data_IF_788372428931
#
_entry.id   IF_788372428931
#
_cell.length_a   1.000
_cell.length_b   1.000
_cell.length_c   1.000
_cell.angle_alpha   90.00
_cell.angle_beta   90.00
_cell.angle_gamma   90.00
#
_symmetry.space_group_name_H-M   'P 1'
#
loop_
_entity.id
_entity.type
_entity.pdbx_description
1 polymer ?
#
# COMPACT_ATOMS: atom_id res chain seq x y z
N UNK A 1 -13.67 -0.86 -18.03
CA UNK A 1 -11.98 -0.86 -17.99
C UNK A 1 -11.39 -2.03 -16.76
N UNK A 2 -10.64 -2.53 -17.20
CA UNK A 2 -10.03 -4.10 -15.93
C UNK A 2 -8.47 -3.55 -15.24
N UNK A 3 -8.25 -3.56 -13.85
CA UNK A 3 -7.19 -3.37 -13.78
C UNK A 3 -5.66 -3.62 -14.76
N UNK A 4 -6.17 -4.53 -15.14
CA UNK A 4 -4.75 -5.29 -16.06
C UNK A 4 -4.91 -3.83 -17.70
N UNK A 5 -6.06 -3.29 -17.75
CA UNK A 5 -6.33 -2.77 -18.41
C UNK A 5 -5.59 -0.89 -19.01
N UNK A 6 -6.03 -0.99 -17.24
CA UNK A 6 -5.47 0.64 -16.95
C UNK A 6 -4.13 1.14 -16.89
N UNK A 7 -4.08 2.11 -17.52
CA UNK A 7 -1.83 2.22 -17.45
C UNK A 7 -1.39 2.27 -15.48
N UNK A 8 -2.19 2.39 -15.37
CA UNK A 8 -1.82 3.50 -13.93
C UNK A 8 -1.08 2.20 -13.35
N UNK A 9 -2.35 0.84 -13.09
CA UNK A 9 -2.30 -0.37 -12.72
C UNK A 9 -0.75 -1.45 -13.41
N UNK A 10 -1.20 -1.05 -14.57
CA UNK A 10 -0.26 -1.81 -15.44
C UNK A 10 1.08 -1.49 -15.23
N UNK A 11 1.60 -0.11 -14.85
CA UNK A 11 3.10 -0.06 -13.96
C UNK A 11 3.38 -1.02 -13.21
N UNK A 12 2.68 -0.97 -12.13
CA UNK A 12 2.66 -1.70 -10.70
C UNK A 12 2.59 -3.74 -11.33
N UNK A 13 1.54 -3.75 -11.83
CA UNK A 13 1.29 -5.39 -12.21
C UNK A 13 3.18 -5.74 -13.44
N UNK A 14 3.77 -5.03 -14.19
CA UNK A 14 5.00 -5.03 -14.47
C UNK A 14 6.24 -5.14 -13.40
N UNK A 15 5.87 -4.14 -12.32
CA UNK A 15 6.92 -4.46 -11.63
C UNK A 15 6.97 -5.85 -10.41
N UNK A 16 5.75 -6.37 -10.18
CA UNK A 16 5.37 -7.60 -9.83
C UNK A 16 6.12 -8.73 -10.93
N UNK A 17 5.67 -8.55 -12.00
CA UNK A 17 6.48 -9.42 -13.13
C UNK A 17 7.90 -9.44 -13.03
N UNK A 18 8.85 -8.45 -12.75
CA UNK A 18 10.07 -8.22 -12.37
C UNK A 18 10.98 -8.31 -11.36
N UNK A 19 9.64 -9.01 -10.40
CA UNK A 19 10.39 -9.29 -8.91
C UNK A 19 10.52 -8.28 -7.95
N UNK A 20 9.98 -6.97 -8.25
CA UNK A 20 10.26 -6.69 -7.60
C UNK A 20 9.03 -6.40 -5.96
N UNK A 21 9.61 -6.43 -5.03
CA UNK A 21 8.22 -6.98 -3.36
C UNK A 21 7.20 -5.99 -3.90
N UNK A 22 6.21 -6.73 -3.38
CA UNK A 22 5.24 -6.48 -3.60
C UNK A 22 4.69 -5.23 -2.46
N UNK A 23 5.24 -5.38 -1.68
CA UNK A 23 5.11 -4.16 -0.07
C UNK A 23 5.21 -2.68 -0.77
N UNK A 24 6.90 -3.11 -1.81
CA UNK A 24 7.13 -1.51 -2.07
C UNK A 24 6.51 -0.99 -2.81
N UNK A 25 6.01 -2.05 -3.99
CA UNK A 25 4.65 -1.89 -5.11
C UNK A 25 2.99 -1.01 -4.32
N UNK A 26 3.06 -1.89 -3.25
CA UNK A 26 1.74 -1.39 -2.52
C UNK A 26 1.96 -0.53 -2.05
N UNK A 27 3.41 0.02 -1.58
CA UNK A 27 3.32 1.16 -0.35
C UNK A 27 2.97 2.54 -1.83
N UNK A 28 3.98 2.27 -2.99
CA UNK A 28 3.95 3.15 -3.90
C UNK A 28 2.44 3.28 -4.64
N UNK A 29 1.62 2.92 -4.81
CA UNK A 29 0.19 2.64 -5.09
C UNK A 29 0.00 3.66 -4.36
N UNK A 30 -0.45 3.03 -2.79
CA UNK A 30 -0.72 4.10 -1.55
C UNK A 30 -0.19 5.88 -1.61
N UNK A 31 0.50 6.01 -1.66
CA UNK A 31 1.27 6.89 -2.30
C UNK A 31 0.74 8.28 -3.50
N UNK A 32 0.96 7.53 -4.25
CA UNK A 32 -0.41 7.55 -5.57
C UNK A 32 -1.96 7.90 -5.44
N UNK A 33 -2.39 7.31 -4.37
CA UNK A 33 -3.96 7.35 -4.15
C UNK A 33 -4.68 6.46 -4.87
N UNK A 34 -3.93 4.97 -4.96
CA UNK A 34 -4.36 4.13 -6.42
C UNK A 34 -4.64 2.76 -5.22
N UNK A 35 -5.17 1.69 -5.93
CA UNK A 35 -5.75 0.85 -4.24
C UNK A 35 -4.78 -0.43 -4.60
N UNK A 36 -4.01 -0.70 -3.56
CA UNK A 36 -3.12 -1.88 -3.82
C UNK A 36 -3.76 -3.42 -3.75
N UNK A 37 -5.22 -3.01 -3.47
CA UNK A 37 -5.03 -4.58 -3.57
C UNK A 37 -6.13 -5.03 -4.85
N UNK A 38 -5.71 -4.00 -5.88
CA UNK A 38 -6.37 -4.41 -7.06
C UNK A 38 -5.34 -5.01 -7.92
N UNK A 39 -3.90 -4.79 -7.58
CA UNK A 39 -2.58 -6.01 -7.75
C UNK A 39 -3.12 -7.69 -7.88
N UNK A 40 -3.86 -7.74 -6.79
CA UNK A 40 -4.36 -8.97 -6.70
C UNK A 40 -5.38 -9.99 -7.75
N UNK A 41 -5.70 -8.75 -7.86
CA UNK A 41 -7.43 -9.10 -8.87
C UNK A 41 -7.09 -8.14 -10.15
N UNK A 42 -5.99 -8.54 -11.24
CA UNK A 42 -6.04 -7.92 -12.40
C UNK A 42 -7.23 -7.72 -13.13
N UNK A 43 -8.05 -9.17 -13.14
CA UNK A 43 -9.54 -9.00 -13.96
C UNK A 43 -10.83 -8.53 -13.40
N UNK A 44 -10.40 -7.99 -12.02
CA UNK A 44 -11.63 -7.04 -11.42
C UNK A 44 -11.31 -6.20 -12.54
N UNK A 45 -12.98 -5.54 -12.68
CA UNK A 45 -13.33 -4.02 -12.81
C UNK A 45 -13.02 -3.01 -12.19
N UNK A 46 -12.16 -1.84 -12.41
CA UNK A 46 -11.69 -1.00 -11.88
C UNK A 46 -12.70 -0.47 -11.14
N UNK A 47 -12.50 -0.20 -9.71
CA UNK A 47 -14.02 0.61 -9.35
C UNK A 47 -13.61 1.94 -9.09
N UNK A 48 -14.75 2.26 -10.17
CA UNK A 48 -14.97 3.80 -10.38
C UNK A 48 -14.78 4.32 -8.24
N UNK A 49 -14.24 5.69 -7.66
CA UNK A 49 -13.35 5.89 -6.91
C UNK A 49 -14.29 5.63 -5.72
N UNK A 50 -13.94 5.39 -4.63
CA UNK A 50 -14.66 5.24 -3.48
C UNK A 50 -14.87 3.97 -2.82
N UNK A 51 -13.73 3.65 -1.54
CA UNK A 51 -14.17 3.81 -0.35
C UNK A 51 -12.60 2.95 -0.01
N UNK A 52 -12.35 3.66 0.87
CA UNK A 52 -11.24 3.42 1.91
C UNK A 52 -11.43 2.60 2.71
N UNK A 53 -10.65 1.36 2.34
CA UNK A 53 -10.31 -0.20 3.49
C UNK A 53 -8.50 0.80 3.72
N UNK A 54 -8.87 1.43 4.81
CA UNK A 54 -7.75 1.10 5.68
C UNK A 54 -6.80 0.56 5.66
N UNK A 55 -5.60 0.30 5.08
CA UNK A 55 -4.60 -0.22 5.73
C UNK A 55 -3.77 0.47 7.07
N UNK A 56 -4.51 -0.26 7.88
CA UNK A 56 -3.96 0.20 9.43
C UNK A 56 -2.45 0.45 9.04
N UNK A 57 -2.61 1.83 9.78
CA UNK A 57 -1.10 1.77 10.20
C UNK A 57 -0.82 1.35 11.68
N UNK A 58 0.14 0.12 11.24
CA UNK A 58 0.84 0.15 12.06
C UNK A 58 2.14 0.84 12.40
N UNK A 59 1.95 2.14 12.58
CA UNK A 59 3.04 2.89 13.06
C UNK A 59 2.61 3.00 14.59
N UNK A 60 3.01 1.82 15.25
CA UNK A 60 3.68 1.52 16.06
C UNK A 60 4.88 2.05 16.81
N UNK A 61 4.91 3.54 16.40
CA UNK A 61 6.34 3.91 16.90
C UNK A 61 6.27 4.14 18.37
N UNK A 62 6.90 3.05 19.05
CA UNK A 62 6.70 3.11 20.49
C UNK A 62 8.56 3.33 20.56
N UNK A 63 8.40 4.65 20.53
CA UNK A 63 9.91 5.54 20.98
C UNK A 63 9.74 5.76 22.81
N UNK A 64 9.97 4.81 23.71
CA UNK A 64 9.70 4.57 24.72
C UNK A 64 11.29 5.46 25.65
N UNK A 65 10.77 6.69 25.02
CA UNK A 65 12.15 7.77 26.05
C UNK A 65 11.36 8.31 27.15
N UNK A 66 11.42 6.93 28.31
CA UNK A 66 11.10 7.32 29.54
C UNK A 66 12.59 7.30 30.64
N UNK A 67 12.63 8.67 30.77
CA UNK A 67 13.49 8.82 31.88
C UNK A 67 13.12 8.45 33.67
N UNK A 68 13.84 7.62 33.57
CA UNK A 68 13.64 7.07 34.90
C UNK A 68 14.25 8.14 36.33
N UNK A 69 13.70 9.26 36.78
CA UNK A 69 13.48 9.58 38.47
C UNK A 69 14.60 9.39 39.34
N UNK A 70 14.39 10.41 39.77
CA UNK A 70 15.74 10.69 41.20
C UNK A 70 14.53 9.38 42.17
N UNK A 71 15.82 8.81 42.94
CA UNK A 71 15.79 8.48 44.36
C UNK A 71 16.83 7.77 44.86
N UNK A 72 17.81 8.26 45.69
CA UNK A 72 17.94 9.24 46.96
C UNK A 72 18.89 9.31 46.85
#
# INVERSE_FOLDING_TARGET
>A
MTVAKDPRYARYLKMVQVGVPVMAIKNKMVQEGLDPKLLDTPDAPVPDAVKKKTLDHDDDSDDGSESGQQAL
#
